data_IF_084350769065
#
_entry.id   IF_084350769065
#
_cell.length_a   1.000
_cell.length_b   1.000
_cell.length_c   1.000
_cell.angle_alpha   90.00
_cell.angle_beta   90.00
_cell.angle_gamma   90.00
#
_symmetry.space_group_name_H-M   'P 1'
#
loop_
_entity.id
_entity.type
_entity.pdbx_description
1 polymer ?
#
# COMPACT_ATOMS: atom_id res chain seq x y z
N UNK A 1 -39.23 -42.59 65.27
CA UNK A 1 -37.90 -41.42 65.58
C UNK A 1 -37.42 -40.65 64.83
N UNK A 2 -38.22 -39.81 64.87
CA UNK A 2 -38.37 -38.39 65.88
C UNK A 2 -36.63 -37.79 66.14
N UNK A 3 -36.66 -36.71 65.33
CA UNK A 3 -35.55 -35.63 65.78
C UNK A 3 -35.58 -35.22 67.20
N UNK A 4 -34.10 -34.98 67.36
CA UNK A 4 -33.41 -34.38 68.58
C UNK A 4 -32.31 -33.37 68.36
N UNK A 5 -32.63 -31.91 68.54
CA UNK A 5 -31.90 -31.13 68.27
C UNK A 5 -31.09 -30.79 69.90
N UNK A 6 -30.04 -30.74 69.84
CA UNK A 6 -29.53 -30.26 70.79
C UNK A 6 -28.81 -28.67 69.87
N UNK A 7 -28.59 -27.83 70.97
CA UNK A 7 -28.34 -26.18 70.82
C UNK A 7 -27.37 -26.78 72.24
N UNK A 8 -25.52 -25.92 72.16
CA UNK A 8 -24.78 -25.43 73.11
C UNK A 8 -24.64 -24.13 72.84
N UNK A 9 -24.99 -23.19 73.76
CA UNK A 9 -24.39 -21.94 73.28
C UNK A 9 -23.30 -21.76 74.44
N UNK A 10 -21.69 -21.43 74.47
CA UNK A 10 -20.94 -20.43 74.88
C UNK A 10 -19.81 -19.72 74.30
N UNK A 11 -20.44 -18.25 74.62
CA UNK A 11 -19.14 -17.51 73.99
C UNK A 11 -18.55 -16.82 73.01
N UNK A 12 -19.64 -15.72 73.11
CA UNK A 12 -19.53 -14.47 73.62
C UNK A 12 -18.38 -13.78 73.10
N UNK A 13 -18.92 -12.30 72.41
CA UNK A 13 -17.55 -11.20 72.02
C UNK A 13 -17.37 -11.38 69.98
N UNK A 14 -18.30 -10.33 69.62
CA UNK A 14 -17.78 -9.16 69.18
C UNK A 14 -16.50 -8.36 68.81
N UNK A 15 -16.74 -8.48 67.38
CA UNK A 15 -15.86 -7.01 66.56
C UNK A 15 -16.04 -7.16 65.12
N UNK A 16 -16.98 -6.68 64.90
CA UNK A 16 -16.95 -5.74 63.41
C UNK A 16 -16.27 -5.19 63.25
N UNK A 17 -14.97 -5.24 62.57
CA UNK A 17 -14.16 -4.08 61.94
C UNK A 17 -13.92 -4.79 60.41
N UNK A 18 -14.19 -4.06 59.16
CA UNK A 18 -13.35 -4.02 58.09
C UNK A 18 -11.77 -4.56 58.48
N UNK A 19 -11.84 -5.37 57.44
CA UNK A 19 -10.03 -5.16 56.50
C UNK A 19 -11.05 -5.56 54.69
N UNK A 20 -10.43 -3.98 54.36
CA UNK A 20 -10.35 -3.80 53.05
C UNK A 20 -8.88 -4.28 52.47
N UNK A 21 -8.77 -5.76 52.20
CA UNK A 21 -7.51 -5.82 51.47
C UNK A 21 -7.07 -4.87 50.23
N UNK A 22 -6.77 -3.85 50.35
CA UNK A 22 -6.11 -2.97 49.57
C UNK A 22 -4.94 -3.47 49.18
N UNK A 23 -4.30 -4.61 48.23
CA UNK A 23 -3.51 -5.07 47.67
C UNK A 23 -2.46 -3.80 47.57
N UNK A 24 -1.70 -3.12 48.15
CA UNK A 24 -0.29 -2.60 48.39
C UNK A 24 0.65 -2.99 47.30
N UNK A 25 0.23 -3.63 46.20
CA UNK A 25 0.75 -4.00 44.88
C UNK A 25 1.78 -2.26 44.36
N UNK A 26 2.87 -2.83 44.91
CA UNK A 26 3.86 -1.65 44.42
C UNK A 26 4.26 -2.15 43.30
N UNK A 27 4.33 -1.83 42.54
CA UNK A 27 4.97 -2.09 41.34
C UNK A 27 6.54 -1.47 40.97
N UNK A 28 7.33 -2.12 41.55
CA UNK A 28 8.29 -1.37 40.78
C UNK A 28 8.99 -1.32 39.85
N UNK A 29 9.36 -0.20 39.70
CA UNK A 29 10.01 0.14 38.51
C UNK A 29 11.10 -0.59 37.85
N UNK A 30 11.11 -1.94 37.84
CA UNK A 30 12.16 -2.65 37.01
C UNK A 30 12.44 -1.68 36.02
N UNK A 31 13.73 -0.96 35.56
CA UNK A 31 14.21 -0.47 35.04
C UNK A 31 14.69 -2.03 33.22
N UNK A 32 13.68 -2.46 33.11
CA UNK A 32 13.62 -3.19 31.94
C UNK A 32 13.65 -1.48 31.07
N UNK A 33 14.63 -1.39 30.65
CA UNK A 33 14.98 -1.08 29.60
C UNK A 33 14.58 -2.27 28.22
N UNK A 34 13.13 -2.15 27.92
CA UNK A 34 12.59 -3.41 26.98
C UNK A 34 13.56 -2.76 25.83
N UNK A 35 14.82 -3.95 25.26
CA UNK A 35 15.53 -4.28 24.42
C UNK A 35 14.58 -3.92 23.02
N UNK A 36 14.55 -2.93 22.35
CA UNK A 36 13.72 -2.98 21.22
C UNK A 36 14.20 -3.78 20.19
N UNK A 37 13.69 -4.73 20.30
CA UNK A 37 13.53 -5.49 19.20
C UNK A 37 13.03 -4.87 17.65
N UNK A 38 13.88 -5.19 16.93
CA UNK A 38 13.73 -4.71 15.47
C UNK A 38 14.84 -3.19 15.54
N UNK A 39 15.14 -3.23 13.97
CA UNK A 39 15.61 -1.73 13.86
C UNK A 39 14.51 -0.85 13.59
N UNK A 40 15.32 0.55 13.13
CA UNK A 40 14.19 1.58 13.46
C UNK A 40 14.84 2.22 11.97
N UNK A 41 13.93 2.64 11.08
CA UNK A 41 14.04 4.11 9.95
C UNK A 41 13.41 5.35 10.21
N UNK A 42 13.62 6.64 9.81
CA UNK A 42 13.29 7.93 9.85
C UNK A 42 13.36 7.60 8.36
N UNK A 43 11.96 8.14 7.74
CA UNK A 43 11.66 8.72 6.40
C UNK A 43 11.66 10.37 6.69
N UNK A 44 12.29 11.02 5.90
CA UNK A 44 11.59 12.45 4.81
C UNK A 44 12.02 12.35 3.56
N UNK A 45 10.54 13.10 3.31
CA UNK A 45 10.41 13.31 1.88
C UNK A 45 9.32 14.48 1.66
N UNK A 46 9.08 14.46 0.14
CA UNK A 46 7.90 15.59 -0.23
C UNK A 46 7.18 14.41 -1.28
N UNK A 47 5.79 13.80 -0.56
CA UNK A 47 5.35 12.72 -1.59
C UNK A 47 3.73 13.92 -1.95
N UNK A 48 3.37 13.63 -3.21
CA UNK A 48 1.90 13.90 -3.69
C UNK A 48 1.46 12.46 -4.20
N UNK A 49 0.70 12.75 -4.94
CA UNK A 49 -0.39 11.93 -5.53
C UNK A 49 -1.09 11.00 -4.80
N UNK A 50 -1.03 10.90 -3.50
CA UNK A 50 -1.33 9.79 -2.36
C UNK A 50 -3.34 9.64 -2.55
N UNK A 51 -3.68 10.86 -2.43
CA UNK A 51 -5.43 10.57 -2.61
C UNK A 51 -6.00 9.86 -4.10
N UNK A 52 -4.90 10.14 -4.50
CA UNK A 52 -5.18 9.35 -6.00
C UNK A 52 -5.24 7.90 -6.27
N UNK A 53 -5.59 6.95 -5.03
CA UNK A 53 -5.66 5.48 -5.04
C UNK A 53 -6.37 5.35 -4.29
N UNK A 54 -7.86 4.22 -4.58
CA UNK A 54 -8.85 3.98 -4.63
C UNK A 54 -8.59 3.28 -3.66
N UNK A 55 -9.83 3.08 -2.41
CA UNK A 55 -10.02 2.18 -1.50
C UNK A 55 -9.73 0.44 -1.78
N UNK A 56 -8.41 0.04 -0.90
CA UNK A 56 -8.02 -1.12 -1.16
C UNK A 56 -6.25 -1.00 -1.58
N UNK A 57 -5.78 0.20 -1.73
CA UNK A 57 -4.78 0.54 -1.73
C UNK A 57 -3.86 0.91 -0.41
N UNK A 58 -2.69 1.34 -0.09
CA UNK A 58 -1.99 2.30 0.76
C UNK A 58 -0.77 2.21 0.49
N UNK A 59 -0.55 3.86 0.44
CA UNK A 59 1.09 4.19 -0.04
C UNK A 59 1.73 4.38 1.51
N UNK A 60 2.71 3.86 1.56
CA UNK A 60 3.27 3.24 3.05
C UNK A 60 4.58 3.21 2.81
N UNK A 61 5.38 3.44 4.10
CA UNK A 61 6.67 3.14 4.19
C UNK A 61 6.96 1.95 4.74
N UNK A 62 7.39 0.20 3.88
CA UNK A 62 7.06 -0.69 4.05
C UNK A 62 8.88 -1.76 4.10
N UNK A 63 9.03 -2.87 4.89
CA UNK A 63 9.79 -3.10 4.94
C UNK A 63 9.97 -4.44 3.96
N UNK A 64 11.08 -5.43 3.27
CA UNK A 64 10.25 -6.25 2.49
C UNK A 64 12.11 -7.36 2.74
N UNK A 65 11.87 -8.62 2.68
CA UNK A 65 12.30 -9.50 2.57
C UNK A 65 13.12 -9.93 1.05
N UNK A 66 13.94 -10.19 0.51
CA UNK A 66 14.71 -10.31 -0.68
C UNK A 66 13.51 -11.68 -1.45
N UNK A 67 13.06 -11.40 -2.58
CA UNK A 67 12.44 -11.73 -4.02
C UNK A 67 11.02 -12.15 -3.26
N UNK A 68 10.56 -11.29 -2.13
CA UNK A 68 8.70 -11.14 -1.74
C UNK A 68 8.33 -9.88 -1.94
N UNK A 69 7.18 -10.31 -2.85
CA UNK A 69 6.31 -8.82 -2.74
C UNK A 69 5.97 -8.86 -1.18
N UNK A 70 5.90 -9.54 -0.77
CA UNK A 70 4.78 -8.98 0.78
C UNK A 70 5.52 -8.69 1.92
N UNK A 71 4.59 -7.53 2.31
CA UNK A 71 5.97 -6.35 3.17
C UNK A 71 5.41 -6.66 4.91
N UNK A 72 6.81 -6.91 5.16
CA UNK A 72 6.85 -7.67 6.28
C UNK A 72 6.52 -7.06 7.33
N UNK A 73 7.02 -5.88 7.49
CA UNK A 73 6.28 -3.83 7.90
C UNK A 73 5.78 -3.04 7.52
N UNK A 74 5.04 -2.38 7.43
CA UNK A 74 4.41 -1.40 6.85
C UNK A 74 3.77 -0.20 8.01
N UNK A 75 4.01 0.98 7.18
CA UNK A 75 3.23 2.03 8.08
C UNK A 75 2.47 2.86 6.97
N UNK A 76 1.25 3.64 6.98
CA UNK A 76 0.71 4.15 6.30
C UNK A 76 1.44 5.46 6.07
N UNK A 77 1.51 6.24 4.87
CA UNK A 77 1.84 7.28 4.47
C UNK A 77 0.76 8.04 4.62
N UNK A 78 0.24 9.24 5.22
CA UNK A 78 -0.52 9.90 4.90
C UNK A 78 -0.35 11.44 4.43
N UNK A 79 -1.50 11.68 3.41
CA UNK A 79 -0.86 13.14 2.58
C UNK A 79 -1.04 14.47 3.73
N UNK A 80 0.22 15.38 3.46
CA UNK A 80 0.17 16.09 4.26
C UNK A 80 -0.63 17.68 3.53
N UNK A 81 -0.94 19.13 3.57
CA UNK A 81 -1.13 20.28 2.95
C UNK A 81 -0.14 20.33 2.28
N UNK A 82 1.41 19.91 2.73
CA UNK A 82 2.77 20.61 1.56
C UNK A 82 3.36 19.49 1.18
N UNK A 83 2.38 18.01 1.01
CA UNK A 83 3.35 16.64 0.79
C UNK A 83 4.37 16.63 1.28
N UNK A 84 4.51 17.28 2.19
CA UNK A 84 6.02 16.96 3.69
C UNK A 84 5.92 15.38 4.36
N UNK A 85 6.53 14.70 4.33
CA UNK A 85 6.91 13.85 5.09
C UNK A 85 7.66 13.51 6.42
N UNK A 86 7.72 13.00 7.48
CA UNK A 86 8.54 12.88 8.72
C UNK A 86 8.16 12.07 9.40
N UNK A 87 8.60 10.77 9.53
CA UNK A 87 7.88 9.59 9.96
C UNK A 87 8.98 8.44 10.26
N UNK A 88 8.57 7.87 11.02
CA UNK A 88 9.23 6.81 11.86
C UNK A 88 8.73 5.21 11.69
N UNK A 89 9.24 4.15 11.26
CA UNK A 89 9.11 2.80 10.89
C UNK A 89 10.10 2.50 12.24
N UNK A 90 9.26 1.79 12.85
CA UNK A 90 10.25 1.02 14.03
C UNK A 90 9.89 -0.36 13.94
N UNK A 91 10.57 -1.17 14.53
CA UNK A 91 10.31 -2.96 14.66
C UNK A 91 10.23 -3.25 13.41
N UNK A 92 11.56 -3.08 13.19
CA UNK A 92 11.56 -3.67 11.76
C UNK A 92 12.07 -5.03 11.70
N UNK A 93 11.90 -6.33 11.54
CA UNK A 93 12.40 -7.75 11.63
C UNK A 93 13.77 -7.51 10.70
N UNK A 94 14.62 -8.31 11.39
CA UNK A 94 16.09 -8.71 11.02
C UNK A 94 16.11 -9.43 9.75
N UNK A 95 15.17 -10.05 9.58
CA UNK A 95 14.79 -10.41 8.31
C UNK A 95 14.68 -9.78 6.44
N UNK A 96 14.12 -8.17 7.06
CA UNK A 96 14.54 -7.28 6.29
C UNK A 96 15.50 -6.52 5.21
N UNK A 97 15.64 -7.10 4.22
CA UNK A 97 16.79 -6.19 3.76
C UNK A 97 16.55 -4.91 2.85
N UNK A 98 14.93 -4.48 2.66
CA UNK A 98 15.24 -3.69 1.54
C UNK A 98 13.85 -2.77 2.36
N UNK A 99 13.33 -1.74 2.61
CA UNK A 99 12.68 -0.42 2.92
C UNK A 99 12.44 0.49 1.51
N UNK A 100 11.29 0.62 1.19
CA UNK A 100 10.90 1.14 0.35
C UNK A 100 9.56 2.14 0.79
N UNK A 101 9.37 3.44 0.05
CA UNK A 101 8.11 3.92 -0.04
C UNK A 101 7.35 3.31 -1.46
N UNK A 102 6.50 3.06 -1.21
CA UNK A 102 5.65 1.97 -2.59
C UNK A 102 4.16 2.10 -2.04
N UNK A 103 3.53 1.38 -2.68
CA UNK A 103 1.84 1.09 -2.54
C UNK A 103 1.71 -0.49 -2.24
N UNK A 104 1.08 -0.61 -1.59
CA UNK A 104 0.61 -2.11 -1.79
C UNK A 104 -1.01 -2.12 -1.35
N UNK A 105 -1.10 -3.54 -1.81
CA UNK A 105 -2.67 -3.57 -1.32
C UNK A 105 -3.27 -4.26 -0.14
N UNK A 106 -4.53 -4.62 -0.13
CA UNK A 106 -5.10 -5.41 1.58
C UNK A 106 -4.18 -6.64 1.69
N UNK A 107 -3.72 -7.33 1.02
CA UNK A 107 -2.92 -8.45 0.99
C UNK A 107 -1.52 -7.83 1.55
N UNK A 108 -1.20 -6.51 1.70
CA UNK A 108 0.32 -6.29 1.70
C UNK A 108 1.40 -6.45 0.37
N UNK A 109 1.00 -7.23 -0.35
CA UNK A 109 1.36 -6.97 -1.50
C UNK A 109 1.75 -5.87 -2.06
N UNK A 110 3.24 -5.62 -2.44
CA UNK A 110 3.59 -4.09 -3.25
C UNK A 110 3.33 -4.48 -4.61
N UNK A 111 2.74 -3.56 -5.55
CA UNK A 111 2.13 -2.71 -6.20
C UNK A 111 2.97 -2.08 -7.28
N UNK A 112 3.69 -1.21 -6.53
CA UNK A 112 4.83 0.10 -6.93
C UNK A 112 5.64 0.29 -5.85
N UNK A 113 6.71 0.58 -6.94
CA UNK A 113 7.87 1.57 -5.78
C UNK A 113 8.14 3.01 -6.52
N UNK A 114 8.38 3.76 -5.19
CA UNK A 114 8.69 5.15 -5.58
C UNK A 114 10.02 5.21 -4.92
N UNK A 115 10.65 4.82 -3.77
CA UNK A 115 11.70 4.29 -3.55
C UNK A 115 12.09 3.71 -2.81
N UNK A 116 13.44 3.30 -3.03
CA UNK A 116 14.36 1.85 -2.38
C UNK A 116 15.70 2.04 -1.89
N UNK A 117 15.65 1.73 -0.83
CA UNK A 117 16.90 1.86 -0.39
C UNK A 117 16.82 0.13 0.72
N UNK A 118 18.43 0.02 0.52
CA UNK A 118 19.01 -0.86 1.16
C UNK A 118 18.98 -1.32 2.66
N UNK A 119 18.39 -2.13 3.10
CA UNK A 119 18.56 -1.84 4.69
C UNK A 119 18.86 -3.45 5.33
N UNK A 120 20.17 -2.44 6.71
CA UNK A 120 20.91 -3.88 7.39
C UNK A 120 20.48 -3.27 8.60
N UNK A 121 20.02 -4.50 9.76
CA UNK A 121 19.26 -4.28 11.21
C UNK A 121 20.67 -3.32 11.46
N UNK A 122 20.70 -2.35 12.60
CA UNK A 122 21.60 -1.84 13.30
C UNK A 122 20.78 -1.41 14.59
N UNK A 123 21.68 -1.13 15.79
CA UNK A 123 20.87 -0.41 16.83
C UNK A 123 20.87 0.72 16.78
N UNK A 124 21.26 1.97 15.80
CA UNK A 124 20.78 3.06 15.32
C UNK A 124 19.72 3.14 14.51
N UNK A 125 18.93 4.66 14.36
CA UNK A 125 18.18 4.76 13.40
C UNK A 125 18.49 5.14 12.18
N UNK A 126 18.33 4.30 10.78
CA UNK A 126 18.22 4.94 9.73
C UNK A 126 18.05 6.06 9.35
N UNK A 127 18.58 7.23 8.87
CA UNK A 127 17.56 8.46 7.96
C UNK A 127 17.90 8.23 6.76
N UNK A 128 16.21 8.57 6.19
CA UNK A 128 16.60 8.31 4.52
C UNK A 128 15.83 9.16 4.28
N UNK A 129 16.78 9.97 3.22
CA UNK A 129 15.98 10.83 2.15
C UNK A 129 15.92 10.92 1.22
N UNK A 130 14.47 10.91 1.05
CA UNK A 130 13.85 10.14 -0.21
C UNK A 130 13.50 11.33 -1.63
N UNK A 131 13.76 12.28 -1.20
CA UNK A 131 13.61 13.91 -2.02
C UNK A 131 12.31 13.95 -2.65
N UNK A 132 11.55 14.18 -3.25
CA UNK A 132 9.95 14.33 -4.30
C UNK A 132 9.92 13.64 -4.95
N UNK A 133 8.62 13.09 -4.45
CA UNK A 133 7.99 11.57 -4.95
C UNK A 133 7.21 11.77 -5.35
N UNK A 134 6.69 11.67 -6.66
CA UNK A 134 5.01 10.96 -6.93
C UNK A 134 4.49 9.62 -6.64
N UNK A 135 3.98 9.57 -5.85
CA UNK A 135 2.99 8.35 -5.31
C UNK A 135 1.84 8.20 -6.08
N UNK A 136 1.26 9.02 -7.32
CA UNK A 136 0.20 8.92 -7.89
C UNK A 136 0.03 7.56 -8.78
N UNK A 137 -1.62 7.05 -8.54
CA UNK A 137 -1.53 6.31 -9.49
C UNK A 137 -1.53 6.38 -10.76
N UNK A 138 -1.55 7.17 -11.58
CA UNK A 138 -1.72 7.10 -12.97
C UNK A 138 0.32 7.04 -13.22
N UNK A 139 0.82 7.88 -12.30
CA UNK A 139 2.68 7.29 -12.16
C UNK A 139 2.93 6.83 -12.37
N UNK A 140 2.30 5.16 -11.20
CA UNK A 140 2.39 3.79 -11.59
C UNK A 140 1.76 3.14 -12.67
N UNK A 141 0.59 3.30 -13.32
CA UNK A 141 0.30 3.00 -14.19
C UNK A 141 1.60 3.72 -15.84
N UNK A 142 2.13 4.36 -15.51
CA UNK A 142 2.96 4.75 -16.56
C UNK A 142 4.23 4.42 -16.63
N UNK A 143 4.86 4.06 -15.11
CA UNK A 143 5.98 3.24 -15.27
C UNK A 143 5.72 1.83 -15.34
N UNK A 144 4.95 0.98 -13.99
CA UNK A 144 4.47 -0.44 -14.01
C UNK A 144 3.59 -1.02 -15.04
N UNK A 145 3.11 -0.17 -16.04
CA UNK A 145 2.54 -0.73 -17.63
C UNK A 145 3.03 -0.22 -18.58
N UNK A 146 2.31 0.83 -18.78
CA UNK A 146 3.26 1.41 -20.48
C UNK A 146 4.71 1.87 -20.57
N UNK A 147 5.28 2.11 -19.33
CA UNK A 147 6.98 1.33 -19.97
C UNK A 147 7.79 0.39 -20.13
N UNK A 148 6.80 -0.32 -19.32
CA UNK A 148 7.14 -1.94 -19.60
C UNK A 148 6.70 -2.66 -20.58
N UNK A 149 5.38 -2.32 -21.19
CA UNK A 149 4.58 -3.29 -21.85
C UNK A 149 3.84 -2.66 -23.36
N UNK A 150 4.01 -1.27 -23.34
CA UNK A 150 3.45 -0.48 -24.37
C UNK A 150 4.40 0.54 -25.29
N UNK A 151 5.31 1.09 -24.32
CA UNK A 151 6.16 2.33 -25.04
C UNK A 151 6.94 1.88 -26.50
N UNK A 152 7.61 0.28 -26.10
CA UNK A 152 7.81 -0.07 -27.69
C UNK A 152 7.77 -0.01 -28.59
N UNK A 153 5.91 -0.30 -28.80
CA UNK A 153 5.38 0.04 -30.15
C UNK A 153 4.54 1.71 -29.80
N UNK A 154 4.51 2.16 -29.20
CA UNK A 154 3.76 3.00 -28.53
C UNK A 154 4.86 4.28 -28.21
N UNK A 155 5.45 5.19 -29.28
CA UNK A 155 6.33 5.78 -28.76
C UNK A 155 7.43 5.82 -28.65
N UNK A 156 8.08 4.55 -27.98
CA UNK A 156 9.64 4.63 -27.91
C UNK A 156 10.47 4.48 -28.97
N UNK A 157 9.95 4.11 -30.05
CA UNK A 157 10.36 4.05 -31.32
C UNK A 157 10.30 5.20 -32.40
N UNK A 158 10.66 5.75 -33.94
CA UNK A 158 10.60 6.81 -33.95
C UNK A 158 9.35 7.38 -35.01
N UNK A 159 8.00 6.16 -35.16
CA UNK A 159 6.90 5.95 -35.45
C UNK A 159 6.00 5.38 -34.48
N UNK A 160 5.41 5.46 -33.67
CA UNK A 160 4.29 5.22 -32.73
C UNK A 160 3.10 4.19 -33.60
N UNK A 161 3.09 3.40 -33.20
CA UNK A 161 1.76 2.34 -33.70
C UNK A 161 0.70 2.79 -33.45
N UNK A 162 -0.22 3.24 -34.56
CA UNK A 162 -1.27 3.90 -34.76
C UNK A 162 -1.44 5.41 -34.34
N UNK A 163 -0.72 6.05 -34.51
CA UNK A 163 -0.12 7.51 -33.62
C UNK A 163 -0.31 7.91 -32.30
N UNK A 164 -0.21 6.32 -31.66
CA UNK A 164 -0.59 6.38 -30.21
C UNK A 164 0.69 6.54 -29.39
N UNK A 165 0.96 7.93 -28.61
CA UNK A 165 2.18 7.79 -28.01
C UNK A 165 1.91 7.56 -26.31
N UNK A 166 2.43 6.45 -25.84
CA UNK A 166 1.86 5.89 -24.54
C UNK A 166 3.20 6.15 -23.81
N UNK A 167 4.56 7.34 -23.91
CA UNK A 167 5.65 7.57 -23.10
C UNK A 167 5.05 8.70 -22.45
N UNK A 168 5.79 8.76 -21.48
CA UNK A 168 5.95 9.83 -20.02
C UNK A 168 5.65 11.04 -20.36
N UNK A 169 4.69 12.09 -20.04
CA UNK A 169 4.17 13.47 -20.46
C UNK A 169 3.47 13.28 -22.07
N UNK A 170 3.10 11.82 -22.51
CA UNK A 170 2.02 12.18 -23.36
C UNK A 170 0.74 11.54 -23.58
N UNK A 171 1.15 10.35 -23.19
CA UNK A 171 0.08 9.16 -22.66
C UNK A 171 -1.09 9.31 -22.16
N UNK A 172 -1.46 10.15 -21.04
CA UNK A 172 -2.42 10.50 -20.44
C UNK A 172 -3.39 11.46 -21.70
N UNK A 173 -3.27 12.73 -22.28
CA UNK A 173 -3.93 13.10 -23.12
C UNK A 173 -3.60 12.47 -24.26
N UNK A 174 -2.81 11.55 -24.84
CA UNK A 174 -3.11 10.53 -25.86
C UNK A 174 -4.43 9.56 -26.04
N UNK A 175 -4.72 8.84 -24.22
CA UNK A 175 -5.73 8.31 -24.05
C UNK A 175 -7.02 9.16 -23.46
N UNK A 176 -6.91 9.62 -22.27
CA UNK A 176 -7.99 9.96 -21.42
C UNK A 176 -9.00 10.87 -22.34
N UNK A 177 -10.47 10.33 -22.73
CA UNK A 177 -11.43 11.00 -23.37
C UNK A 177 -11.14 10.87 -24.85
N UNK A 178 -10.61 10.18 -25.55
CA UNK A 178 -9.89 10.50 -26.62
C UNK A 178 -10.65 9.43 -27.22
N UNK A 179 -11.41 9.41 -28.83
CA UNK A 179 -12.17 8.53 -29.44
C UNK A 179 -11.09 7.40 -30.07
N UNK A 180 -11.22 5.99 -29.73
CA UNK A 180 -10.86 5.06 -30.52
C UNK A 180 -11.16 4.56 -31.61
N UNK A 181 -10.15 5.50 -32.84
CA UNK A 181 -10.47 4.90 -34.00
C UNK A 181 -11.14 3.86 -34.69
N UNK A 182 -9.91 2.94 -33.65
CA UNK A 182 -10.33 1.31 -33.95
C UNK A 182 -11.11 0.60 -33.50
N UNK A 183 -12.41 1.12 -32.65
CA UNK A 183 -13.68 0.79 -32.27
C UNK A 183 -14.76 0.87 -33.04
N UNK A 184 -15.35 -0.33 -33.24
CA UNK A 184 -16.34 -0.24 -34.41
C UNK A 184 -17.64 0.08 -33.57
N UNK A 185 -18.23 0.28 -32.47
CA UNK A 185 -18.30 1.17 -31.35
C UNK A 185 -18.82 2.53 -31.14
N UNK A 186 -17.39 3.20 -31.33
CA UNK A 186 -17.04 4.38 -31.12
C UNK A 186 -16.45 4.51 -29.69
N UNK A 187 -16.14 3.70 -29.58
CA UNK A 187 -15.26 3.65 -28.02
C UNK A 187 -14.32 4.87 -27.45
N UNK A 188 -14.01 5.15 -26.26
CA UNK A 188 -13.09 6.10 -26.00
C UNK A 188 -11.81 4.86 -25.32
N UNK A 189 -10.41 5.29 -26.01
CA UNK A 189 -9.09 4.56 -25.60
C UNK A 189 -9.70 4.36 -24.35
N UNK A 190 -9.10 5.31 -23.52
CA UNK A 190 -9.74 5.44 -21.87
C UNK A 190 -11.14 6.15 -21.62
N UNK A 191 -11.87 5.80 -21.59
CA UNK A 191 -13.46 6.37 -20.61
C UNK A 191 -13.11 6.39 -18.90
N UNK A 192 -12.90 7.93 -18.44
CA UNK A 192 -12.97 8.00 -16.87
C UNK A 192 -14.23 7.20 -16.64
N UNK A 193 -13.96 6.13 -15.58
CA UNK A 193 -14.88 6.03 -14.90
C UNK A 193 -15.68 4.68 -15.12
N UNK A 194 -15.25 3.63 -15.92
CA UNK A 194 -15.58 2.62 -16.80
C UNK A 194 -14.76 1.86 -17.63
N UNK A 195 -14.03 0.99 -17.25
CA UNK A 195 -12.99 -0.35 -17.68
C UNK A 195 -13.73 -0.54 -18.95
N UNK A 196 -14.77 -1.35 -18.43
CA UNK A 196 -15.27 -2.29 -19.70
C UNK A 196 -16.03 -1.12 -20.48
N UNK A 197 -15.94 -0.17 -20.75
CA UNK A 197 -16.44 0.76 -21.85
C UNK A 197 -15.33 1.42 -22.87
N UNK A 198 -13.93 1.03 -21.77
CA UNK A 198 -12.62 1.79 -22.54
C UNK A 198 -12.19 0.99 -23.40
N UNK A 199 -11.93 1.66 -24.76
CA UNK A 199 -11.22 0.57 -25.60
C UNK A 199 -10.07 -0.50 -25.37
N UNK A 200 -9.40 0.82 -24.51
CA UNK A 200 -8.26 -0.38 -23.58
C UNK A 200 -8.22 -1.53 -22.89
N UNK A 201 -9.17 -1.22 -22.25
CA UNK A 201 -9.48 -2.35 -21.88
C UNK A 201 -10.02 -4.11 -22.58
N UNK A 202 -11.15 -3.41 -23.41
CA UNK A 202 -11.36 -4.23 -24.13
C UNK A 202 -10.05 -5.09 -25.64
N UNK A 203 -9.08 -4.10 -25.69
CA UNK A 203 -8.15 -5.10 -26.70
C UNK A 203 -7.24 -5.56 -25.77
N UNK A 204 -6.84 -5.51 -24.15
CA UNK A 204 -6.07 -5.97 -23.56
C UNK A 204 -7.09 -7.65 -22.73
N UNK A 205 -8.40 -7.80 -23.36
CA UNK A 205 -9.12 -9.07 -22.47
C UNK A 205 -9.19 -9.42 -24.44
N UNK A 206 -9.36 -8.93 -25.10
CA UNK A 206 -10.18 -9.67 -26.57
C UNK A 206 -9.06 -9.11 -27.91
N UNK A 207 -9.05 -10.55 -28.22
CA UNK A 207 -8.54 -10.07 -29.83
C UNK A 207 -9.19 -9.57 -30.64
N UNK A 208 -9.55 -8.03 -30.75
CA UNK A 208 -10.20 -7.29 -32.08
C UNK A 208 -9.49 -6.72 -33.13
N UNK A 209 -8.01 -6.58 -32.98
CA UNK A 209 -7.11 -5.88 -33.68
C UNK A 209 -6.23 -6.35 -34.23
N UNK A 210 -5.70 -6.23 -35.40
CA UNK A 210 -5.20 -6.72 -36.04
C UNK A 210 -3.62 -7.76 -34.90
N UNK A 211 -3.00 -7.08 -34.25
CA UNK A 211 -1.81 -7.21 -33.24
C UNK A 211 -2.45 -8.02 -31.96
N UNK A 212 -2.57 -9.14 -31.66
CA UNK A 212 -3.11 -9.62 -30.67
C UNK A 212 -2.36 -8.96 -29.33
N UNK A 213 -3.22 -8.21 -28.15
CA UNK A 213 -2.87 -7.51 -27.11
C UNK A 213 -2.67 -8.53 -25.73
N UNK A 214 -4.15 -9.35 -26.13
CA UNK A 214 -4.48 -10.18 -24.92
C UNK A 214 -3.01 -10.97 -24.09
N UNK A 215 -2.02 -11.22 -24.74
CA UNK A 215 -0.76 -11.25 -23.85
C UNK A 215 0.34 -10.45 -23.89
N UNK A 216 -0.03 -8.97 -23.95
CA UNK A 216 1.16 -8.12 -23.90
C UNK A 216 0.88 -7.72 -22.35
N UNK A 217 0.21 -7.71 -21.55
CA UNK A 217 -0.04 -7.83 -19.70
C UNK A 217 -0.34 -9.36 -19.69
N UNK A 218 0.39 -10.05 -18.89
CA UNK A 218 0.31 -11.52 -18.57
C UNK A 218 0.16 -11.23 -17.09
N UNK A 219 -0.34 -10.40 -15.84
CA UNK A 219 -0.17 -10.51 -14.85
C UNK A 219 -1.49 -9.56 -14.56
N UNK A 220 -2.58 -11.00 -13.66
CA UNK A 220 -4.19 -10.03 -14.00
C UNK A 220 -3.81 -8.95 -12.57
N UNK A 221 -2.87 -8.71 -12.21
CA UNK A 221 -2.90 -7.22 -10.59
C UNK A 221 -2.22 -6.10 -11.34
N UNK A 222 -1.91 -6.51 -12.39
CA UNK A 222 -1.05 -5.37 -13.51
C UNK A 222 -2.68 -5.32 -14.53
N UNK A 223 -3.87 -5.80 -14.86
CA UNK A 223 -4.72 -5.28 -15.89
C UNK A 223 -5.89 -4.97 -14.58
N UNK A 224 -5.86 -5.90 -13.32
CA UNK A 224 -6.80 -5.04 -12.13
C UNK A 224 -6.30 -3.66 -11.72
N UNK A 225 -5.21 -3.10 -11.55
CA UNK A 225 -4.23 -1.41 -11.74
C UNK A 225 -4.74 -0.95 -12.79
N UNK A 226 -4.91 -1.38 -13.70
CA UNK A 226 -5.45 -0.56 -14.64
C UNK A 226 -6.80 -0.08 -14.69
N UNK A 227 -7.42 -1.18 -14.47
CA UNK A 227 -9.13 -0.78 -14.38
C UNK A 227 -9.32 -0.30 -13.60
N UNK A 228 -8.57 -0.32 -12.11
CA UNK A 228 -8.78 0.29 -10.66
C UNK A 228 -8.62 1.47 -11.17
N UNK A 229 -7.71 2.33 -11.84
CA UNK A 229 -7.18 3.69 -12.48
C UNK A 229 -8.77 4.40 -13.23
N UNK A 230 -8.73 3.05 -14.44
CA UNK A 230 -10.31 3.58 -15.05
C UNK A 230 -11.29 4.02 -14.40
N UNK A 231 -11.65 3.15 -13.40
CA UNK A 231 -12.94 2.77 -12.65
C UNK A 231 -12.60 4.32 -11.73
N UNK A 232 -11.46 4.67 -11.15
CA UNK A 232 -11.64 5.72 -10.17
C UNK A 232 -11.23 7.31 -10.91
N UNK A 233 -11.65 7.02 -12.12
CA UNK A 233 -11.68 8.30 -13.25
C UNK A 233 -10.77 8.69 -13.65
N UNK A 234 -9.74 8.06 -13.77
CA UNK A 234 -8.69 8.15 -14.91
C UNK A 234 -7.72 9.41 -14.82
N UNK A 235 -7.31 9.32 -13.43
CA UNK A 235 -6.78 11.04 -12.88
C UNK A 235 -5.22 11.23 -13.10
N UNK A 236 -5.27 11.70 -13.31
CA UNK A 236 -3.38 12.19 -14.28
C UNK A 236 -2.22 12.01 -12.32
#
# INVERSE_FOLDING_TARGET
MKREVYSFISGLLLFSCLAISCDDGKIYDENNQTEREGGTVKLTAQINGIDSWPGGYSVVLAGFTPDNAFAQTAKGISQTADGTINMVLAGIPSEVTQIEVCVINKLRKRIASFYTADYTEQADTIRLDAGKLDAGMFNSIQTEIFNRSCTACHGGSTEPAAGLYLTEGKSYKALVDVVADKSEEGLKLVKPGSAEESFLHVILHENIVKYDHTNVITTSSTLTLLDDWINNGAKE
#
